data_IF_497483171859
#
_entry.id   IF_497483171859
#
_cell.length_a   1.000
_cell.length_b   1.000
_cell.length_c   1.000
_cell.angle_alpha   90.00
_cell.angle_beta   90.00
_cell.angle_gamma   90.00
#
_symmetry.space_group_name_H-M   'P 1'
#
loop_
_entity.id
_entity.type
_entity.pdbx_description
1 polymer ?
#
# COMPACT_ATOMS: atom_id res chain seq x y z
N UNK A 1 13.49 -4.94 13.53
CA UNK A 1 11.58 -5.41 13.84
C UNK A 1 10.56 -5.65 12.48
N UNK A 2 11.40 -4.57 11.60
CA UNK A 2 10.55 -4.71 10.41
C UNK A 2 10.89 -5.84 8.99
N UNK A 3 11.88 -6.08 9.38
CA UNK A 3 12.05 -7.33 8.68
C UNK A 3 11.76 -8.74 8.94
N UNK A 4 11.59 -9.20 10.38
CA UNK A 4 10.80 -10.24 11.13
C UNK A 4 9.63 -9.76 10.90
N UNK A 5 8.75 -8.81 11.11
CA UNK A 5 7.48 -8.90 10.77
C UNK A 5 7.21 -9.13 9.14
N UNK A 6 7.73 -8.75 8.18
CA UNK A 6 7.38 -9.37 6.88
C UNK A 6 7.81 -10.39 6.89
N UNK A 7 8.49 -11.49 7.63
CA UNK A 7 8.84 -12.89 7.52
C UNK A 7 7.26 -13.26 8.12
N UNK A 8 6.87 -13.04 8.86
CA UNK A 8 6.13 -13.29 9.52
C UNK A 8 4.62 -13.20 8.81
N UNK A 9 4.37 -11.75 8.22
CA UNK A 9 3.22 -12.24 6.77
C UNK A 9 3.47 -12.88 6.11
N UNK A 10 4.62 -12.85 5.54
CA UNK A 10 5.09 -14.16 4.37
C UNK A 10 4.78 -15.39 4.57
N UNK A 11 4.96 -15.88 6.36
CA UNK A 11 4.61 -17.39 6.26
C UNK A 11 3.25 -17.19 6.90
N UNK A 12 2.87 -16.55 7.21
CA UNK A 12 1.13 -16.66 7.55
C UNK A 12 0.57 -15.39 6.86
N UNK A 13 -0.11 -15.55 5.42
CA UNK A 13 -0.81 -15.21 4.71
C UNK A 13 -2.27 -14.47 5.05
N UNK A 14 -2.99 -15.32 5.65
CA UNK A 14 -3.92 -15.33 6.24
C UNK A 14 -4.63 -14.81 7.54
N UNK A 15 -3.12 -13.76 8.19
CA UNK A 15 -2.83 -12.72 8.98
C UNK A 15 -3.68 -11.72 8.60
N UNK A 16 -3.73 -11.19 6.91
CA UNK A 16 -4.14 -10.24 6.32
C UNK A 16 -5.16 -10.20 5.70
N UNK A 17 -6.47 -11.33 6.49
CA UNK A 17 -7.67 -11.58 5.69
C UNK A 17 -8.85 -11.54 6.90
N UNK A 18 -8.60 -11.40 7.97
CA UNK A 18 -9.02 -11.35 8.90
C UNK A 18 -9.96 -10.03 9.25
N UNK A 19 -11.04 -10.32 10.55
CA UNK A 19 -11.79 -8.74 10.53
C UNK A 19 -11.43 -8.33 11.96
N UNK A 20 -11.52 -6.96 11.59
CA UNK A 20 -10.60 -5.93 13.05
C UNK A 20 -11.53 -4.95 12.85
N UNK A 21 -12.91 -4.82 13.29
CA UNK A 21 -13.85 -3.83 13.40
C UNK A 21 -13.37 -2.30 14.10
N UNK A 22 -12.39 -2.89 15.06
CA UNK A 22 -12.76 -1.96 15.96
C UNK A 22 -11.34 -1.25 15.82
N UNK A 23 -9.81 -1.85 15.05
CA UNK A 23 -9.09 -1.33 14.63
C UNK A 23 -9.13 -0.43 12.84
N UNK A 24 -10.45 -0.99 12.35
CA UNK A 24 -11.13 -0.50 10.95
C UNK A 24 -11.76 0.99 11.19
N UNK A 25 -12.17 0.59 12.40
CA UNK A 25 -13.09 2.00 13.03
C UNK A 25 -11.99 3.28 13.48
N UNK A 26 -10.50 2.88 13.93
CA UNK A 26 -9.82 3.66 14.38
C UNK A 26 -8.80 4.19 13.39
N UNK A 27 -8.56 3.30 12.51
CA UNK A 27 -7.36 3.78 11.17
C UNK A 27 -8.60 5.14 10.28
N UNK A 28 -9.84 4.30 10.58
CA UNK A 28 -10.49 5.48 10.07
C UNK A 28 -10.71 7.26 10.02
N UNK A 29 -10.90 6.97 11.62
CA UNK A 29 -10.81 8.23 12.30
C UNK A 29 -9.55 9.15 12.29
N UNK A 30 -8.52 8.52 11.93
CA UNK A 30 -6.97 9.07 11.14
C UNK A 30 -6.95 9.71 10.15
N UNK A 31 -7.87 9.46 9.65
CA UNK A 31 -8.36 10.77 8.25
C UNK A 31 -9.05 11.43 8.28
N UNK A 32 -8.98 12.37 7.21
CA UNK A 32 -10.05 13.51 7.30
C UNK A 32 -11.62 13.59 7.18
N UNK A 33 -11.73 13.37 8.37
CA UNK A 33 -13.62 13.50 8.60
C UNK A 33 -14.57 14.10 8.21
N UNK A 34 -13.77 15.22 7.45
CA UNK A 34 -14.80 16.39 6.74
C UNK A 34 -15.06 16.06 5.42
N UNK A 35 -14.26 14.86 4.90
CA UNK A 35 -15.23 14.30 3.59
C UNK A 35 -16.30 13.92 4.04
N UNK A 36 -17.41 13.74 4.06
CA UNK A 36 -18.48 13.63 4.41
C UNK A 36 -18.94 12.31 3.80
N UNK A 37 -18.53 12.36 2.64
CA UNK A 37 -19.73 11.06 1.40
C UNK A 37 -18.59 10.68 0.40
N UNK A 38 -17.87 9.47 0.51
CA UNK A 38 -17.79 9.03 -0.52
C UNK A 38 -17.20 7.54 -0.03
N UNK A 39 -17.60 6.43 -1.06
CA UNK A 39 -17.28 5.09 -0.48
C UNK A 39 -15.88 4.91 -0.57
N UNK A 40 -14.93 5.23 -1.20
CA UNK A 40 -13.17 5.36 -1.43
C UNK A 40 -12.73 6.09 0.07
N UNK A 41 -13.42 6.24 1.00
CA UNK A 41 -12.79 6.79 2.40
C UNK A 41 -12.98 6.14 3.47
N UNK A 42 -12.93 4.89 2.59
CA UNK A 42 -12.82 3.51 4.12
C UNK A 42 -11.61 2.80 4.17
N UNK A 43 -11.21 2.54 5.52
CA UNK A 43 -9.87 1.81 5.32
C UNK A 43 -10.52 0.10 4.73
N UNK A 44 -9.56 -0.25 4.05
CA UNK A 44 -9.61 -1.87 3.91
C UNK A 44 -9.92 -2.29 4.84
N UNK A 45 -10.32 -3.98 5.15
CA UNK A 45 -9.79 -5.02 5.62
C UNK A 45 -8.57 -5.13 6.30
N UNK A 46 -7.16 -5.34 4.90
CA UNK A 46 -6.34 -5.87 4.67
C UNK A 46 -5.27 -4.77 5.51
N UNK A 47 -5.68 -3.20 5.77
CA UNK A 47 -4.96 -2.36 6.20
C UNK A 47 -5.24 -2.48 8.23
N UNK A 48 -5.96 -2.57 8.21
CA UNK A 48 -6.72 -3.06 9.55
C UNK A 48 -5.95 -4.29 10.54
N UNK A 49 -5.70 -5.67 9.98
CA UNK A 49 -4.95 -6.76 9.77
C UNK A 49 -3.90 -6.09 10.25
N UNK A 50 -2.84 -5.17 8.97
CA UNK A 50 -1.52 -4.89 9.42
C UNK A 50 -1.39 -4.07 10.14
N UNK A 51 -2.34 -3.07 10.60
CA UNK A 51 -1.94 -2.64 11.58
C UNK A 51 -2.04 -3.46 13.31
N UNK A 52 -2.84 -4.14 13.03
CA UNK A 52 -2.81 -5.20 14.25
C UNK A 52 -1.95 -5.90 14.58
N UNK A 53 -1.37 -6.74 13.52
CA UNK A 53 -0.25 -7.39 13.41
C UNK A 53 0.65 -6.66 13.63
N UNK A 54 0.61 -5.69 13.08
CA UNK A 54 1.83 -4.53 13.70
C UNK A 54 2.09 -4.21 14.87
N UNK A 55 1.04 -3.88 15.56
CA UNK A 55 0.46 -3.38 17.30
C UNK A 55 1.44 -5.21 17.94
N UNK A 56 1.11 -6.08 17.46
CA UNK A 56 1.46 -8.08 18.31
C UNK A 56 2.69 -7.39 17.77
N UNK A 57 3.43 -6.91 16.85
CA UNK A 57 4.80 -7.21 16.53
C UNK A 57 5.43 -5.92 17.50
N UNK A 58 5.15 -5.21 18.28
CA UNK A 58 5.33 -4.28 18.77
C UNK A 58 5.97 -2.89 18.74
N UNK A 59 5.02 -2.71 17.77
CA UNK A 59 4.94 -1.42 17.09
C UNK A 59 3.85 -0.27 17.60
N UNK A 60 3.97 0.93 17.75
CA UNK A 60 3.37 1.67 18.27
C UNK A 60 2.70 2.61 17.37
N UNK A 61 1.57 2.96 17.04
CA UNK A 61 0.86 3.85 16.60
C UNK A 61 1.31 5.42 16.90
N UNK A 62 1.89 6.07 15.89
CA UNK A 62 2.36 7.51 16.14
C UNK A 62 1.69 8.41 15.03
N UNK A 63 0.57 9.14 16.07
CA UNK A 63 -0.56 10.07 15.65
C UNK A 63 0.20 10.98 14.52
N UNK A 64 -0.70 11.96 13.53
CA UNK A 64 -0.17 13.08 12.75
C UNK A 64 0.43 13.57 13.37
N UNK A 65 1.63 14.44 13.42
CA UNK A 65 2.18 15.76 13.68
C UNK A 65 2.72 15.46 15.10
N UNK A 66 2.86 14.34 15.83
CA UNK A 66 3.63 13.52 16.55
C UNK A 66 5.17 13.27 16.11
N UNK A 67 6.34 13.64 16.91
CA UNK A 67 7.46 12.83 16.79
C UNK A 67 7.68 11.79 17.87
N UNK A 68 8.43 10.73 17.99
CA UNK A 68 8.96 10.08 18.53
C UNK A 68 9.72 10.49 19.41
N UNK A 69 9.93 10.30 20.80
CA UNK A 69 10.48 10.82 21.92
C UNK A 69 12.03 9.75 22.17
N UNK A 70 11.27 8.46 21.88
CA UNK A 70 12.08 7.72 22.37
C UNK A 70 12.86 6.86 21.71
N UNK A 71 13.78 5.99 21.62
CA UNK A 71 13.87 4.35 20.86
C UNK A 71 12.51 3.48 21.24
N UNK A 72 12.32 3.05 20.18
CA UNK A 72 11.13 1.99 19.82
C UNK A 72 10.79 1.96 18.84
N UNK A 73 9.69 0.85 18.26
CA UNK A 73 9.07 0.81 17.03
C UNK A 73 7.66 1.67 17.01
N UNK A 74 7.48 1.92 15.59
CA UNK A 74 6.30 3.21 15.54
C UNK A 74 5.92 2.61 14.18
N UNK A 75 4.87 2.92 14.20
CA UNK A 75 3.84 3.12 12.96
C UNK A 75 3.14 4.39 12.51
N UNK A 76 3.12 5.00 11.12
CA UNK A 76 2.34 6.05 11.00
C UNK A 76 1.02 5.33 10.04
N UNK A 77 -0.45 5.93 10.09
CA UNK A 77 -0.98 5.68 8.97
C UNK A 77 -1.80 6.84 8.29
N UNK A 78 -2.14 6.77 6.98
CA UNK A 78 -2.50 7.68 6.15
C UNK A 78 -3.55 7.06 5.52
N UNK A 79 -4.85 7.98 6.29
CA UNK A 79 -5.86 6.89 5.36
C UNK A 79 -6.00 8.04 4.02
N UNK A 80 -6.26 7.22 3.15
CA UNK A 80 -5.96 7.93 1.57
C UNK A 80 -5.03 8.75 1.84
N UNK A 81 -3.96 8.26 1.46
CA UNK A 81 -3.39 9.18 0.42
C UNK A 81 -3.90 9.78 -0.63
N UNK A 82 -3.96 11.29 -1.52
CA UNK A 82 -4.14 10.73 -2.70
C UNK A 82 -3.47 9.62 -3.45
N UNK A 83 -4.12 9.37 -4.33
CA UNK A 83 -3.77 7.86 -5.33
C UNK A 83 -2.22 7.98 -5.40
N UNK A 84 -1.32 8.53 -4.80
CA UNK A 84 0.17 8.69 -4.65
C UNK A 84 0.71 8.68 -3.31
N UNK A 85 0.07 8.46 -2.37
CA UNK A 85 0.67 8.72 -1.02
C UNK A 85 0.18 7.21 -0.51
N UNK A 86 1.25 6.27 0.46
CA UNK A 86 0.93 5.49 1.12
C UNK A 86 0.42 4.83 2.30
N UNK A 87 0.35 3.92 2.27
CA UNK A 87 -1.14 3.70 3.45
C UNK A 87 -0.05 3.70 4.65
N UNK A 88 1.08 3.20 4.87
CA UNK A 88 1.67 2.84 6.49
C UNK A 88 3.46 3.54 5.46
N UNK A 89 3.79 3.58 7.31
CA UNK A 89 5.18 3.93 7.35
C UNK A 89 5.61 3.07 8.35
N UNK A 90 6.32 2.18 8.29
CA UNK A 90 7.18 1.21 10.09
C UNK A 90 8.11 2.30 10.17
N UNK A 91 8.67 2.57 11.42
CA UNK A 91 9.44 3.58 11.72
C UNK A 91 10.48 2.21 13.69
N UNK A 92 11.78 2.49 12.74
CA UNK A 92 12.61 1.62 14.14
C UNK A 92 13.13 3.11 14.52
N UNK A 93 13.56 3.13 15.51
CA UNK A 93 14.17 4.23 16.45
C UNK A 93 15.36 3.58 17.08
N UNK A 94 16.35 3.54 17.01
CA UNK A 94 17.50 2.57 18.03
C UNK A 94 18.95 3.51 18.34
N UNK A 95 19.13 3.74 19.07
CA UNK A 95 19.89 5.30 19.59
C UNK A 95 19.99 6.32 18.89
N UNK A 96 18.71 6.89 18.92
CA UNK A 96 18.52 8.42 18.26
C UNK A 96 18.19 8.01 17.08
N UNK A 97 18.39 7.23 16.13
CA UNK A 97 18.50 6.64 14.58
C UNK A 97 17.50 6.46 14.06
N UNK A 98 16.46 7.19 13.27
CA UNK A 98 15.42 6.59 12.89
C UNK A 98 15.15 6.23 11.70
N UNK A 99 15.01 4.62 11.46
CA UNK A 99 13.99 4.06 10.27
C UNK A 99 13.10 3.81 9.51
N UNK A 100 13.08 4.96 9.08
CA UNK A 100 11.36 4.37 8.17
C UNK A 100 11.42 3.34 6.68
N UNK A 101 10.55 2.66 6.74
CA UNK A 101 9.96 2.27 5.65
C UNK A 101 8.82 1.89 5.02
N UNK A 102 8.55 2.43 3.82
CA UNK A 102 7.14 2.65 3.93
C UNK A 102 6.09 1.56 3.04
N UNK A 103 4.73 1.77 3.21
CA UNK A 103 4.31 0.46 2.34
C UNK A 103 2.62 0.95 1.91
N UNK A 104 2.39 0.16 1.16
CA UNK A 104 1.18 0.51 0.24
C UNK A 104 0.39 -1.17 -0.04
N UNK A 105 -0.07 -1.21 0.45
CA UNK A 105 -1.09 -2.39 0.29
C UNK A 105 -2.30 -2.88 -0.46
N UNK A 106 -2.43 -3.72 -1.29
CA UNK A 106 -3.31 -3.99 -2.64
C UNK A 106 -4.05 -5.78 -2.31
N UNK A 107 -5.16 -5.45 -2.16
CA UNK A 107 -6.10 -6.58 -2.15
C UNK A 107 -6.59 -6.88 -3.73
N UNK A 108 -6.23 -8.13 -4.08
CA UNK A 108 -6.87 -8.42 -5.44
C UNK A 108 -8.47 -9.24 -5.33
N UNK A 109 -9.20 -8.68 -6.11
CA UNK A 109 -10.56 -9.67 -6.23
C UNK A 109 -9.93 -10.34 -7.15
N UNK A 110 -9.93 -12.03 -6.49
CA UNK A 110 -9.12 -13.18 -7.49
C UNK A 110 -7.84 -12.84 -7.56
N UNK A 111 -7.83 -12.64 -8.88
CA UNK A 111 -6.23 -12.78 -9.79
C UNK A 111 -5.57 -11.22 -10.07
N UNK A 112 -6.56 -10.10 -9.58
CA UNK A 112 -5.84 -8.92 -10.21
C UNK A 112 -6.81 -8.05 -9.17
N UNK A 113 -5.88 -6.83 -8.90
CA UNK A 113 -5.78 -5.12 -7.79
C UNK A 113 -5.67 -4.48 -9.06
N UNK A 114 -6.40 -3.11 -8.59
CA UNK A 114 -7.26 -2.04 -9.31
C UNK A 114 -5.51 -0.79 -8.77
N UNK A 115 -4.85 -0.50 -9.89
CA UNK A 115 -3.86 0.89 -9.98
C UNK A 115 -5.11 1.59 -10.26
N UNK A 116 -6.21 2.62 -9.75
CA UNK A 116 -6.45 3.80 -10.01
C UNK A 116 -5.27 4.91 -10.69
N UNK A 117 -5.71 5.68 -10.50
CA UNK A 117 -4.68 7.54 -11.19
C UNK A 117 -3.33 7.13 -10.33
N UNK A 118 -3.06 5.76 -9.39
CA UNK A 118 -1.54 5.21 -8.74
C UNK A 118 -0.81 4.03 -9.73
N UNK A 119 0.83 4.24 -9.10
CA UNK A 119 1.44 3.04 -10.13
C UNK A 119 2.69 2.60 -8.92
N UNK A 120 3.45 1.32 -8.61
CA UNK A 120 4.37 1.16 -8.17
C UNK A 120 5.36 2.62 -8.07
N UNK A 121 5.83 2.42 -7.43
CA UNK A 121 6.88 3.32 -6.33
C UNK A 121 7.95 3.04 -6.21
N UNK A 122 9.15 3.56 -6.34
CA UNK A 122 10.19 3.73 -5.93
C UNK A 122 10.33 3.62 -4.51
N UNK A 123 11.25 2.38 -3.53
CA UNK A 123 11.59 2.93 -2.47
C UNK A 123 10.08 2.69 -1.33
N UNK A 124 8.84 2.07 -1.93
CA UNK A 124 7.92 1.25 -0.97
C UNK A 124 7.80 -0.01 -1.71
N UNK A 125 7.58 -0.68 -0.30
CA UNK A 125 7.25 -2.04 -0.26
C UNK A 125 5.40 -2.62 -0.58
N UNK A 126 5.35 -3.22 -1.35
CA UNK A 126 3.59 -3.62 -2.07
C UNK A 126 3.47 -4.75 -1.18
N UNK A 127 2.88 -4.68 -0.41
CA UNK A 127 1.99 -6.02 -0.05
C UNK A 127 0.90 -6.32 -0.93
N UNK A 128 0.79 -7.26 -2.13
CA UNK A 128 -0.43 -7.47 -2.47
C UNK A 128 -0.81 -9.09 -1.80
N UNK A 129 -2.06 -8.71 -1.25
CA UNK A 129 -2.74 -10.30 -0.48
C UNK A 129 -3.73 -10.19 -2.11
N UNK A 130 -3.61 -12.04 -2.56
CA UNK A 130 -4.60 -12.56 -3.66
C UNK A 130 -5.04 -13.98 -3.28
N UNK A 131 -5.85 -14.19 -4.02
CA UNK A 131 -5.88 -15.87 -4.15
C UNK A 131 -5.93 -16.38 -5.27
N UNK A 132 -5.28 -17.11 -5.37
CA UNK A 132 -4.33 -18.55 -6.16
C UNK A 132 -4.96 -19.65 -6.39
N UNK A 133 -5.51 -20.47 -7.21
CA UNK A 133 -5.86 -22.05 -6.71
C UNK A 133 -6.48 -21.95 -5.77
N UNK A 134 -7.65 -20.84 -5.17
CA UNK A 134 -8.21 -21.29 -3.62
C UNK A 134 -7.06 -20.91 -2.70
N UNK A 135 -5.91 -20.79 -2.45
CA UNK A 135 -5.03 -20.51 -1.44
C UNK A 135 -4.71 -19.22 -1.73
N UNK A 136 -5.09 -18.55 -0.33
CA UNK A 136 -4.09 -17.04 0.30
C UNK A 136 -2.81 -17.25 -0.03
N UNK A 137 -2.28 -16.15 -0.84
CA UNK A 137 -1.23 -15.49 -1.31
C UNK A 137 -0.66 -14.22 -1.04
N UNK A 138 0.51 -14.08 -0.73
CA UNK A 138 0.82 -12.74 -0.52
C UNK A 138 2.39 -12.42 -1.72
N UNK A 139 2.29 -11.20 -2.15
CA UNK A 139 3.45 -10.93 -2.51
C UNK A 139 3.67 -9.63 -1.97
N UNK A 140 5.14 -9.47 -1.44
CA UNK A 140 5.78 -8.62 -0.89
C UNK A 140 7.03 -8.34 -1.59
N UNK A 141 7.07 -6.93 -2.31
CA UNK A 141 8.57 -6.56 -2.82
C UNK A 141 8.33 -5.20 -3.17
N UNK A 142 9.59 -4.40 -3.46
CA UNK A 142 9.89 -3.39 -3.54
C UNK A 142 9.15 -2.50 -5.14
N UNK A 143 8.10 -1.62 -5.07
CA UNK A 143 7.31 -1.30 -6.08
C UNK A 143 8.29 -0.77 -7.58
N UNK A 144 9.70 -0.22 -7.39
CA UNK A 144 10.21 -0.31 -8.54
C UNK A 144 11.13 -1.74 -9.02
N UNK A 145 10.39 -2.99 -8.50
CA UNK A 145 10.68 -4.39 -8.79
C UNK A 145 10.03 -5.02 -8.98
N UNK A 146 8.38 -4.41 -9.10
CA UNK A 146 7.39 -5.20 -8.94
C UNK A 146 6.74 -5.48 -10.28
N UNK A 147 7.42 -4.69 -11.03
CA UNK A 147 6.81 -3.97 -12.81
C UNK A 147 7.95 -4.60 -13.78
N UNK A 148 7.34 -4.94 -15.30
CA UNK A 148 8.02 -5.20 -16.66
C UNK A 148 8.66 -3.57 -16.40
N UNK A 149 9.23 -3.17 -17.21
CA UNK A 149 10.06 -2.21 -17.85
C UNK A 149 8.56 -1.81 -19.06
N UNK A 150 8.44 -2.82 -19.76
CA UNK A 150 7.36 -2.38 -20.72
C UNK A 150 6.11 -1.59 -20.41
N UNK A 151 5.73 -2.52 -19.08
CA UNK A 151 4.41 -1.81 -18.21
C UNK A 151 4.28 -0.49 -17.88
N UNK A 152 5.99 -0.01 -17.31
CA UNK A 152 6.43 1.19 -16.95
C UNK A 152 5.87 2.41 -17.95
N UNK A 153 6.55 2.24 -19.61
CA UNK A 153 6.56 2.69 -19.99
C UNK A 153 4.95 2.78 -21.32
N UNK A 154 4.57 2.08 -20.85
CA UNK A 154 3.06 1.95 -21.48
C UNK A 154 1.89 2.78 -19.85
N UNK A 155 2.58 2.61 -19.34
CA UNK A 155 1.38 3.16 -18.05
C UNK A 155 1.77 4.68 -18.32
N UNK A 156 3.36 5.15 -18.34
CA UNK A 156 3.69 6.70 -18.47
C UNK A 156 3.00 6.85 -19.87
N UNK A 157 3.24 6.45 -20.45
CA UNK A 157 2.48 7.39 -22.09
C UNK A 157 1.32 7.22 -21.78
N UNK A 158 0.40 6.35 -21.32
CA UNK A 158 -1.11 6.67 -21.01
C UNK A 158 -1.42 7.92 -20.35
N UNK A 159 -0.84 8.04 -18.65
CA UNK A 159 -0.67 9.35 -18.12
C UNK A 159 -0.56 10.12 -18.30
N UNK A 160 0.64 10.44 -19.85
CA UNK A 160 1.10 11.83 -20.35
C UNK A 160 -0.34 11.85 -21.35
N UNK A 161 -1.12 11.36 -21.42
CA UNK A 161 -1.84 11.32 -23.29
C UNK A 161 -3.46 11.73 -21.80
N UNK A 162 -3.45 11.24 -20.81
CA UNK A 162 -4.92 11.21 -20.06
C UNK A 162 -4.75 12.71 -19.31
N UNK A 163 -3.39 13.24 -18.87
CA UNK A 163 -2.90 14.54 -18.40
C UNK A 163 -3.15 15.55 -19.73
N UNK A 164 -2.92 15.35 -20.65
CA UNK A 164 -2.96 16.29 -22.13
C UNK A 164 -4.48 16.39 -22.14
N UNK A 165 -4.85 15.33 -22.20
CA UNK A 165 -6.80 15.24 -22.39
C UNK A 165 -7.40 16.12 -21.27
N UNK A 166 -6.89 16.03 -20.14
CA UNK A 166 -7.54 16.94 -18.97
C UNK A 166 -6.77 18.34 -18.84
N UNK A 167 -6.36 18.77 -19.99
CA UNK A 167 -5.78 20.28 -19.72
C UNK A 167 -6.39 20.78 -20.49
N UNK A 168 -7.37 20.48 -21.68
CA UNK A 168 -8.28 20.99 -22.38
C UNK A 168 -9.61 20.88 -22.06
N UNK A 169 -9.80 22.05 -21.76
CA UNK A 169 -11.46 22.43 -20.51
C UNK A 169 -12.75 21.56 -21.73
N UNK A 170 -12.79 20.56 -21.57
CA UNK A 170 -14.20 20.14 -21.89
C UNK A 170 -15.24 20.05 -20.51
N UNK A 171 -14.97 21.63 -19.74
CA UNK A 171 -16.12 21.99 -19.23
C UNK A 171 -17.07 22.90 -19.55
N UNK A 172 -18.69 22.81 -19.52
CA UNK A 172 -19.45 23.14 -19.87
C UNK A 172 -20.23 23.78 -18.91
N UNK A 173 -21.28 25.13 -18.90
CA UNK A 173 -21.95 25.56 -17.58
C UNK A 173 -22.23 24.28 -16.41
N UNK A 174 -22.47 22.95 -16.63
CA UNK A 174 -22.64 21.75 -15.91
C UNK A 174 -21.87 21.05 -16.18
N UNK A 175 -21.57 20.48 -16.50
CA UNK A 175 -20.78 19.00 -17.52
C UNK A 175 -19.13 19.48 -17.31
N UNK A 176 -18.62 18.58 -16.40
CA UNK A 176 -17.16 18.78 -15.97
C UNK A 176 -16.43 16.92 -16.60
N UNK A 177 -16.05 17.26 -17.51
CA UNK A 177 -15.54 16.14 -17.54
C UNK A 177 -14.38 15.31 -17.21
N UNK A 178 -13.14 14.73 -16.79
CA UNK A 178 -12.41 14.51 -15.79
C UNK A 178 -11.91 13.29 -16.60
N UNK A 179 -10.90 12.83 -17.08
CA UNK A 179 -10.19 11.25 -17.27
C UNK A 179 -9.49 10.84 -16.25
N UNK A 180 -9.63 9.56 -15.75
CA UNK A 180 -9.26 8.81 -14.50
C UNK A 180 -8.66 7.13 -15.27
N UNK A 181 -7.75 7.13 -14.94
CA UNK A 181 -7.58 5.98 -15.10
C UNK A 181 -7.84 4.53 -14.06
N UNK A 182 -8.28 3.71 -14.63
CA UNK A 182 -8.52 2.59 -13.42
C UNK A 182 -8.15 1.43 -13.73
N UNK A 183 -6.65 0.95 -14.00
CA UNK A 183 -5.85 0.18 -14.30
C UNK A 183 -6.05 -1.11 -13.34
N UNK A 184 -6.02 -2.39 -14.32
CA UNK A 184 -6.16 -3.64 -13.42
C UNK A 184 -5.07 -4.15 -14.03
N UNK A 185 -4.30 -4.59 -12.89
CA UNK A 185 -3.05 -5.14 -12.42
C UNK A 185 -3.08 -6.85 -12.24
N UNK A 186 -2.63 -7.62 -13.45
CA UNK A 186 -2.55 -9.39 -12.80
C UNK A 186 -1.49 -9.74 -11.68
N UNK A 187 -2.05 -10.48 -11.01
CA UNK A 187 -1.14 -11.01 -10.17
C UNK A 187 -0.38 -12.35 -10.65
N UNK A 188 -0.61 -13.13 -11.88
CA UNK A 188 -0.21 -13.68 -12.70
C UNK A 188 1.67 -13.73 -12.59
N UNK A 189 1.65 -12.70 -12.64
CA UNK A 189 3.64 -12.27 -12.50
C UNK A 189 4.07 -12.57 -11.47
N UNK A 190 3.29 -12.70 -10.12
CA UNK A 190 4.00 -13.13 -8.85
C UNK A 190 3.83 -14.94 -9.07
N UNK A 191 5.08 -15.22 -9.43
CA UNK A 191 4.90 -16.71 -9.63
C UNK A 191 5.91 -16.74 -7.99
N UNK A 192 5.84 -18.11 -7.47
CA UNK A 192 6.80 -18.39 -6.57
C UNK A 192 8.28 -17.98 -7.00
N UNK A 193 8.85 -18.32 -7.75
CA UNK A 193 10.46 -17.45 -8.08
C UNK A 193 10.29 -16.15 -7.91
N UNK A 194 9.03 -15.59 -8.53
CA UNK A 194 9.45 -13.89 -8.54
C UNK A 194 9.10 -13.75 -7.27
N UNK A 195 8.28 -13.77 -6.33
CA UNK A 195 8.34 -13.24 -5.32
C UNK A 195 8.77 -13.65 -4.13
N UNK A 196 9.95 -15.14 -4.43
CA UNK A 196 10.98 -14.67 -3.77
C UNK A 196 11.91 -14.15 -3.43
N UNK A 197 12.50 -13.59 -5.04
CA UNK A 197 13.55 -12.76 -5.56
C UNK A 197 13.33 -11.76 -5.26
N UNK A 198 12.10 -10.90 -4.74
CA UNK A 198 11.82 -9.98 -4.29
C UNK A 198 11.89 -9.86 -3.24
N UNK A 199 11.64 -10.60 -2.28
CA UNK A 199 11.14 -10.54 -1.06
C UNK A 199 13.28 -10.94 -0.48
N UNK A 200 13.52 -11.30 -1.12
CA UNK A 200 15.31 -11.24 -0.91
C UNK A 200 16.17 -9.96 -1.06
N UNK A 201 15.33 -9.50 -2.58
CA UNK A 201 16.14 -7.94 -2.45
C UNK A 201 15.37 -7.01 -0.71
N UNK A 202 14.30 -7.39 -0.63
CA UNK A 202 14.24 -7.17 1.35
C UNK A 202 14.99 -7.11 2.14
N UNK A 203 14.98 -8.20 1.65
CA UNK A 203 16.15 -8.84 3.27
C UNK A 203 17.41 -8.25 3.24
N UNK A 204 17.83 -8.55 2.08
CA UNK A 204 19.25 -7.91 1.71
C UNK A 204 19.23 -5.96 1.72
N UNK A 205 17.87 -5.59 1.28
CA UNK A 205 18.00 -3.57 1.92
C UNK A 205 17.64 -3.69 3.66
N UNK A 206 17.14 -4.27 4.29
CA UNK A 206 17.11 -4.13 5.56
C UNK A 206 17.52 -4.97 6.73
N UNK A 207 18.79 -5.78 6.13
CA UNK A 207 19.50 -6.35 7.46
C UNK A 207 20.53 -5.45 6.89
#
# INVERSE_FOLDING_TARGET
MILSFLQKLRAFPELLEQEYPEMTRFLHRQGNLTLKRGSGNRPQDQEACFAVEAEKHGFKFLAKGTTHSSDGCYYKYQLNGSQRCKDFALIEVVDGISTEVKFDLKSAKGNSFYFNDGWFQSNVIYIVSYIRKKQNRIYIGYGEESYLECDNVAWNEIRSKIKEMNKYKKNTTFLKIYNRLGNQYSCDQFTDQFSKERFESIEKRLA
#
